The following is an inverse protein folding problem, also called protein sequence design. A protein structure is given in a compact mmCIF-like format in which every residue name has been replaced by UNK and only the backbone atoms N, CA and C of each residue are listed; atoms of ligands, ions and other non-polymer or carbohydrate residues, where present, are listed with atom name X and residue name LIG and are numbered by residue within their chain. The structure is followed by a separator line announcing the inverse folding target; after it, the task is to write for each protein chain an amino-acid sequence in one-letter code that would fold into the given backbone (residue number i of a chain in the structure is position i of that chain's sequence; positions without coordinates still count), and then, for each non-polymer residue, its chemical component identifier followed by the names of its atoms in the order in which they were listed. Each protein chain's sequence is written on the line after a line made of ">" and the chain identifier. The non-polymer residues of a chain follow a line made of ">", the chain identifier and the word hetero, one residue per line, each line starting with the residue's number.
data_IF_263719310676
#
_entry.id   IF_263719310676
#
_cell.length_a   1.000
_cell.length_b   1.000
_cell.length_c   1.000
_cell.angle_alpha   90.00
_cell.angle_beta   90.00
_cell.angle_gamma   90.00
#
_symmetry.space_group_name_H-M   'P 1'
#
loop_
_entity.id
_entity.type
_entity.pdbx_description
1 polymer ?
#
# COMPACT_ATOMS: atom_id res chain seq x y z
N UNK A 1 11.55 8.34 -18.35
CA UNK A 1 10.19 7.87 -18.64
C UNK A 1 9.72 8.11 -17.10
N UNK A 2 8.80 9.23 -16.67
CA UNK A 2 8.28 9.04 -15.42
C UNK A 2 6.91 8.01 -15.23
N UNK A 3 7.60 7.12 -15.11
CA UNK A 3 6.52 5.73 -14.59
C UNK A 3 5.58 6.35 -13.38
N UNK A 4 4.25 5.70 -13.78
CA UNK A 4 3.02 6.10 -12.98
C UNK A 4 3.33 5.75 -11.63
N UNK A 5 2.56 6.62 -10.26
CA UNK A 5 2.85 5.93 -8.86
C UNK A 5 1.90 4.89 -8.89
N UNK A 6 2.71 3.66 -8.09
CA UNK A 6 2.00 2.45 -7.85
C UNK A 6 0.74 2.39 -7.03
N UNK A 7 -0.45 2.37 -7.40
CA UNK A 7 -1.52 2.05 -6.97
C UNK A 7 -1.92 1.36 -5.43
N UNK A 8 -1.89 1.59 -4.61
CA UNK A 8 -2.42 0.90 -3.50
C UNK A 8 -3.36 0.82 -2.43
N UNK A 9 -4.30 -0.37 -2.81
CA UNK A 9 -5.19 -0.81 -2.05
C UNK A 9 -5.13 -0.99 -1.17
N UNK A 10 -5.89 -0.11 0.25
CA UNK A 10 -5.29 -0.55 1.83
C UNK A 10 -6.56 -1.22 2.12
N UNK A 11 -6.95 -1.87 2.97
CA UNK A 11 -7.68 -2.38 3.61
C UNK A 11 -7.84 -3.28 4.93
N UNK A 12 -8.16 -2.99 5.84
CA UNK A 12 -8.39 -3.80 6.78
C UNK A 12 -9.36 -4.94 7.29
N UNK A 13 -9.68 -5.94 8.23
CA UNK A 13 -10.63 -6.89 8.15
C UNK A 13 -12.32 -6.14 8.11
N UNK A 14 -11.89 -4.98 8.92
CA UNK A 14 -13.21 -3.92 9.30
C UNK A 14 -12.86 -2.49 9.28
N UNK A 15 -13.95 -1.96 9.26
CA UNK A 15 -13.60 -0.46 9.42
C UNK A 15 -13.48 0.07 10.58
N UNK A 16 -12.13 0.41 10.77
CA UNK A 16 -11.15 0.60 12.55
C UNK A 16 -10.72 1.90 12.51
N UNK A 17 -10.74 2.20 11.07
CA UNK A 17 -9.74 3.57 10.77
C UNK A 17 -7.90 3.20 10.47
N UNK A 18 -7.75 1.90 10.53
CA UNK A 18 -6.29 1.83 10.49
C UNK A 18 -5.90 1.89 8.77
N UNK A 19 -6.57 1.27 7.61
CA UNK A 19 -6.62 1.87 6.26
C UNK A 19 -6.78 3.48 6.20
N UNK A 20 -7.13 4.00 6.71
CA UNK A 20 -7.50 5.64 6.40
C UNK A 20 -6.31 6.35 7.06
N UNK A 21 -5.53 5.92 8.19
CA UNK A 21 -4.20 6.23 8.93
C UNK A 21 -3.33 5.99 8.41
N UNK A 22 -3.12 4.59 7.44
CA UNK A 22 -2.64 4.66 6.34
C UNK A 22 -2.22 5.60 5.11
N UNK A 23 -3.38 5.93 4.66
CA UNK A 23 -3.22 6.93 3.70
C UNK A 23 -3.23 8.27 3.91
N UNK A 24 -3.43 8.72 5.16
CA UNK A 24 -3.57 9.74 5.82
C UNK A 24 -1.87 10.05 6.05
N UNK A 25 -0.62 9.24 6.31
CA UNK A 25 0.62 9.28 6.37
C UNK A 25 1.34 9.15 4.87
N UNK A 26 0.75 8.31 4.35
CA UNK A 26 0.95 8.45 2.45
C UNK A 26 1.07 9.69 1.82
N UNK A 27 0.18 10.12 2.43
CA UNK A 27 -0.08 11.83 1.93
C UNK A 27 0.91 12.60 2.09
N UNK A 28 1.59 12.27 3.76
CA UNK A 28 1.92 13.46 4.41
C UNK A 28 3.37 13.51 4.10
N UNK A 29 3.84 12.45 3.64
CA UNK A 29 5.30 11.73 2.94
C UNK A 29 5.67 12.15 1.94
N UNK A 30 6.30 13.50 1.50
CA UNK A 30 6.54 13.90 0.33
C UNK A 30 7.36 12.81 -0.88
N UNK A 31 8.24 11.98 -0.06
CA UNK A 31 8.94 11.44 -1.03
C UNK A 31 8.18 9.72 -1.46
N UNK A 32 7.18 9.08 0.07
CA UNK A 32 6.52 8.56 -0.88
C UNK A 32 5.02 8.98 -1.77
N UNK A 33 4.39 9.86 -1.42
CA UNK A 33 3.38 10.17 -2.12
C UNK A 33 4.00 10.69 -3.98
N UNK A 34 5.55 10.76 -4.19
CA UNK A 34 5.81 10.85 -5.10
C UNK A 34 6.06 9.33 -5.94
N UNK A 35 5.84 8.33 -4.97
CA UNK A 35 5.97 7.00 -5.66
C UNK A 35 4.78 5.89 -5.49
N UNK A 36 3.73 6.47 -4.10
CA UNK A 36 3.19 5.54 -4.03
C UNK A 36 1.33 6.35 -4.44
N UNK A 37 0.58 6.06 -4.66
CA UNK A 37 -1.21 6.48 -4.55
C UNK A 37 -1.44 5.54 -3.75
N UNK A 38 -2.25 6.09 -2.19
CA UNK A 38 -2.93 4.93 -1.57
C UNK A 38 -4.50 5.41 -1.93
N UNK A 39 -5.15 4.24 -1.59
CA UNK A 39 -6.69 4.40 -1.59
C UNK A 39 -7.16 3.61 -0.67
N UNK A 40 -7.51 4.08 1.14
CA UNK A 40 -7.86 3.33 1.88
C UNK A 40 -9.61 3.02 1.48
N UNK A 41 -9.84 1.67 2.00
CA UNK A 41 -11.05 1.10 2.00
C UNK A 41 -11.39 0.54 3.42
N UNK A 42 -12.71 0.54 3.58
CA UNK A 42 -13.66 0.15 4.95
C UNK A 42 -13.09 -1.44 5.74
N UNK A 43 -13.40 -2.39 4.57
CA UNK A 43 -13.03 -3.54 4.79
C UNK A 43 -12.61 -4.43 3.66
N UNK A 44 -12.05 -5.27 3.50
CA UNK A 44 -11.65 -6.30 2.65
C UNK A 44 -11.90 -7.12 2.33
N UNK A 45 -13.39 -7.08 2.68
CA UNK A 45 -14.68 -8.53 2.37
C UNK A 45 -15.49 -7.70 1.35
N UNK A 46 -15.45 -5.82 1.44
CA UNK A 46 -16.61 -5.44 0.69
C UNK A 46 -15.80 -4.59 -0.47
N UNK A 47 -14.78 -5.04 -0.90
CA UNK A 47 -14.00 -4.47 -2.10
C UNK A 47 -14.89 -5.29 -3.40
N UNK A 48 -14.92 -4.14 -3.99
CA UNK A 48 -15.81 -4.14 -5.69
C UNK A 48 -14.41 -4.67 -6.29
N UNK A 49 -15.17 -4.94 -7.84
CA UNK A 49 -14.02 -5.45 -8.68
C UNK A 49 -13.85 -3.79 -9.33
N UNK A 50 -14.26 -2.52 -9.29
CA UNK A 50 -13.73 -1.55 -10.03
C UNK A 50 -12.19 -1.18 -8.75
N UNK A 51 -12.36 -1.82 -7.45
CA UNK A 51 -10.95 -1.00 -6.44
C UNK A 51 -9.96 -2.11 -6.98
N UNK A 52 -10.46 -3.30 -7.37
CA UNK A 52 -9.25 -4.13 -7.69
C UNK A 52 -9.01 -3.66 -8.86
N UNK A 53 -9.80 -3.35 -9.69
CA UNK A 53 -9.21 -3.11 -11.58
C UNK A 53 -8.33 -1.93 -11.15
N UNK A 54 -8.20 -0.69 -9.97
CA UNK A 54 -7.66 0.48 -9.87
C UNK A 54 -5.96 -0.14 -9.43
N UNK A 55 -6.12 -0.96 -8.86
CA UNK A 55 -5.01 -1.51 -7.80
C UNK A 55 -4.13 -2.26 -8.40
N UNK A 56 -2.87 -1.76 -8.45
CA UNK A 56 -1.44 -2.34 -8.46
C UNK A 56 -0.68 -3.39 -7.94
N UNK A 57 -1.65 -3.07 -6.57
CA UNK A 57 -0.81 -3.62 -4.81
C UNK A 57 -2.42 -3.78 -4.15
N UNK A 58 -3.17 -4.71 -3.89
CA UNK A 58 -4.35 -4.89 -2.93
C UNK A 58 -3.20 -5.30 -1.37
N UNK A 59 -3.70 -4.51 -0.24
CA UNK A 59 -2.53 -4.11 0.88
C UNK A 59 -3.78 -4.34 2.23
N UNK A 60 -3.42 -5.58 2.92
CA UNK A 60 -4.03 -6.22 3.90
C UNK A 60 -3.24 -5.85 5.29
N UNK A 61 -3.70 -4.52 6.01
CA UNK A 61 -3.22 -4.31 7.11
C UNK A 61 -2.52 -4.98 8.30
N UNK A 62 -3.28 -6.58 8.33
CA UNK A 62 -3.14 -7.37 9.54
C UNK A 62 -3.84 -9.13 8.88
N UNK A 63 -3.33 -10.08 9.42
CA UNK A 63 -3.73 -11.42 9.29
C UNK A 63 -4.98 -11.43 8.82
N UNK A 64 -5.91 -11.00 10.16
CA UNK A 64 -7.62 -11.11 9.24
C UNK A 64 -7.91 -10.36 8.25
N UNK A 65 -7.60 -8.97 7.76
CA UNK A 65 -7.76 -8.79 6.65
C UNK A 65 -7.41 -9.85 5.26
N UNK A 66 -6.08 -10.25 6.00
CA UNK A 66 -4.89 -11.37 4.61
C UNK A 66 -5.98 -12.49 4.33
N UNK A 67 -6.76 -13.02 5.60
CA UNK A 67 -7.78 -14.25 5.22
C UNK A 67 -8.82 -13.96 4.76
N UNK A 68 -9.52 -12.53 4.43
CA UNK A 68 -10.19 -12.21 3.99
C UNK A 68 -10.10 -11.70 2.42
N UNK A 69 -9.16 -11.84 2.32
CA UNK A 69 -8.42 -11.38 0.62
C UNK A 69 -8.87 -11.70 -0.37
N UNK A 70 -9.52 -10.91 -1.85
CA UNK A 70 -10.32 -11.70 -2.55
C UNK A 70 -9.48 -12.54 -3.38
N UNK A 71 -10.26 -13.98 -3.43
CA UNK A 71 -9.26 -14.88 -4.28
C UNK A 71 -8.62 -14.27 -5.66
N UNK A 72 -10.44 -13.71 -6.04
CA UNK A 72 -10.49 -13.36 -7.60
C UNK A 72 -9.86 -12.05 -7.87
N UNK A 73 -8.65 -11.50 -7.82
CA UNK A 73 -7.78 -10.90 -8.10
C UNK A 73 -7.65 -10.34 -10.08
N UNK A 74 -7.46 -9.49 -10.43
CA UNK A 74 -7.27 -9.39 -11.82
C UNK A 74 -5.23 -9.37 -11.81
N UNK A 75 -5.31 -9.54 -12.66
CA UNK A 75 -3.71 -10.30 -13.07
C UNK A 75 -2.82 -9.27 -12.38
N UNK A 76 -3.12 -7.99 -12.36
CA UNK A 76 -2.16 -6.98 -12.51
C UNK A 76 -2.21 -6.60 -11.07
N UNK A 77 -3.56 -7.29 -10.00
CA UNK A 77 -3.96 -6.51 -8.76
C UNK A 77 -2.48 -7.52 -7.89
N UNK A 78 -1.73 -7.28 -7.53
CA UNK A 78 -1.17 -8.16 -6.55
C UNK A 78 -1.07 -8.13 -5.00
N UNK A 79 -1.05 -9.28 -4.29
CA UNK A 79 -1.67 -9.03 -3.04
C UNK A 79 -0.42 -8.83 -2.27
N UNK A 80 -0.76 -8.19 -0.98
CA UNK A 80 1.10 -7.48 0.12
C UNK A 80 -0.05 -7.45 1.32
N UNK A 81 1.04 -8.23 2.41
CA UNK A 81 0.29 -8.67 3.86
C UNK A 81 1.21 -7.60 4.32
N UNK A 82 0.59 -6.75 5.46
CA UNK A 82 1.64 -6.09 6.21
C UNK A 82 0.67 -6.88 7.60
N UNK A 83 2.10 -6.21 8.91
CA UNK A 83 1.29 -6.83 10.03
C UNK A 83 1.58 -5.48 11.12
N UNK A 84 0.65 -4.73 10.92
CA UNK A 84 0.46 -3.12 11.48
C UNK A 84 0.23 -3.62 12.95
N UNK A 85 0.12 -2.80 13.51
CA UNK A 85 -0.27 -2.93 14.55
C UNK A 85 -1.49 -3.00 14.74
N UNK A 86 -2.28 -3.64 15.77
CA UNK A 86 -3.97 -3.51 16.36
C UNK A 86 -4.58 -1.87 16.16
N UNK A 87 -5.90 -2.38 15.89
CA UNK A 87 -6.67 -1.22 15.96
C UNK A 87 -6.55 -0.17 17.32
N UNK A 88 -6.90 -1.09 18.73
CA UNK A 88 -6.57 -0.40 19.67
C UNK A 88 -5.23 0.16 19.93
N UNK A 89 -4.31 -0.02 19.78
CA UNK A 89 -2.47 0.68 19.03
C UNK A 89 -3.09 1.74 18.42
N UNK A 90 -3.70 1.78 17.56
CA UNK A 90 -3.48 3.13 16.97
C UNK A 90 -4.96 4.70 17.66
N UNK A 91 -5.50 3.58 18.43
CA UNK A 91 -5.95 4.42 19.79
C UNK A 91 -5.25 5.08 20.81
N UNK A 92 -4.78 4.42 21.42
CA UNK A 92 -3.87 4.48 22.69
C UNK A 92 -2.12 4.47 22.65
N UNK A 93 -2.13 4.25 21.42
CA UNK A 93 -0.34 5.16 21.07
C UNK A 93 -0.08 5.20 19.45
N UNK A 94 -0.87 6.51 19.11
CA UNK A 94 -0.83 6.29 17.81
C UNK A 94 0.10 6.70 17.13
N UNK A 95 1.47 7.24 17.81
CA UNK A 95 3.12 7.43 17.60
C UNK A 95 3.77 5.82 16.96
N UNK A 96 3.27 4.92 17.72
CA UNK A 96 3.46 3.47 17.17
C UNK A 96 3.14 2.89 15.69
N UNK A 97 1.61 3.13 15.95
CA UNK A 97 1.37 2.82 14.57
C UNK A 97 1.93 3.52 13.33
N UNK A 98 2.10 4.79 13.45
CA UNK A 98 2.44 5.75 12.60
C UNK A 98 3.82 5.14 12.40
N UNK A 99 4.80 5.19 13.38
CA UNK A 99 6.19 4.37 12.99
C UNK A 99 5.87 3.38 12.42
N UNK A 100 5.35 2.09 12.58
CA UNK A 100 5.18 0.76 12.05
C UNK A 100 4.73 1.38 10.61
N UNK A 101 3.49 2.05 10.36
CA UNK A 101 3.19 2.22 9.15
C UNK A 101 4.32 3.00 7.84
N UNK A 102 4.45 4.26 8.35
CA UNK A 102 6.21 4.91 7.82
C UNK A 102 7.30 3.97 7.26
N UNK A 103 7.04 3.01 8.41
CA UNK A 103 8.61 1.94 7.80
C UNK A 103 8.03 1.39 6.67
N UNK A 104 6.61 0.41 7.10
CA UNK A 104 6.35 -0.20 5.34
C UNK A 104 6.00 0.75 4.00
N UNK A 105 5.64 2.06 4.22
CA UNK A 105 5.34 2.96 3.09
C UNK A 105 6.77 3.34 2.58
N UNK A 106 7.70 3.86 3.57
CA UNK A 106 9.03 4.20 3.04
C UNK A 106 10.20 2.86 2.53
N UNK A 107 9.82 1.12 3.08
CA UNK A 107 10.54 0.40 2.14
C UNK A 107 9.75 0.06 1.03
N UNK A 108 8.69 0.11 0.92
CA UNK A 108 8.01 0.28 -0.72
C UNK A 108 8.47 0.93 -1.43
N UNK A 109 8.62 2.83 -1.28
CA UNK A 109 9.19 4.04 -1.64
C UNK A 109 10.67 3.47 -2.37
N UNK A 110 11.22 2.98 -1.33
CA UNK A 110 12.65 3.08 -1.47
C UNK A 110 12.59 1.72 -2.86
N UNK A 111 12.10 0.75 -2.82
CA UNK A 111 12.21 -0.71 -3.36
C UNK A 111 11.62 0.11 -4.97
N UNK A 112 10.46 0.76 -5.37
CA UNK A 112 10.24 1.49 -6.36
C UNK A 112 11.75 2.76 -6.92
N UNK A 113 12.24 3.21 -6.25
CA UNK A 113 13.13 4.05 -5.89
C UNK A 113 14.44 3.39 -7.17
N UNK A 114 14.68 2.37 -6.50
CA UNK A 114 15.65 1.41 -6.76
C UNK A 114 15.28 1.03 -7.89
N UNK A 115 14.48 0.55 -8.19
CA UNK A 115 13.86 -0.09 -9.46
C UNK A 115 14.14 1.24 -10.68
N UNK A 116 13.14 1.76 -10.61
CA UNK A 116 13.50 3.37 -11.56
C UNK A 116 14.70 3.99 -11.65
N UNK A 117 15.69 3.92 -10.72
CA UNK A 117 17.23 4.10 -10.93
C UNK A 117 17.74 3.32 -11.89
N UNK A 118 17.49 1.53 -11.52
CA UNK A 118 18.02 0.36 -12.47
C UNK A 118 17.73 0.35 -13.99
N UNK A 119 16.11 1.03 -14.35
CA UNK A 119 15.88 0.96 -15.36
C UNK A 119 16.61 2.52 -16.40
N UNK A 120 16.89 3.20 -15.14
CA UNK A 120 17.43 4.78 -16.21
C UNK A 120 19.35 4.40 -16.25
N UNK A 121 19.72 3.50 -15.75
CA UNK A 121 21.18 3.08 -15.41
C UNK A 121 21.43 1.82 -16.98
N UNK A 122 20.47 1.39 -17.45
CA UNK A 122 20.19 0.71 -18.50
C UNK A 122 19.96 1.09 -20.01
N UNK A 123 21.05 1.83 -20.67
CA UNK A 123 20.36 2.58 -21.76
C UNK A 123 20.53 1.29 -22.81
N UNK A 124 19.76 1.07 -23.21
CA UNK A 124 20.18 -0.29 -24.38
C UNK A 124 20.82 0.51 -25.52
N UNK A 125 21.89 -0.82 -25.62
CA UNK A 125 22.95 -0.80 -26.26
C UNK A 125 22.54 -0.41 -28.02
N UNK A 126 22.96 0.72 -28.17
CA UNK A 126 22.80 1.36 -29.50
C UNK A 126 23.44 -0.29 -30.66
N UNK A 127 22.73 -1.14 -31.01
CA UNK A 127 22.98 -1.88 -32.56
C UNK A 127 23.03 -1.24 -33.72
#
# INVERSE_FOLDING_TARGET
>A
MFKRRARLLVAAAGDDGRADRVAELAAQDGDVAKWLEVRPRPAMGELAREDLDWADLLVAVDAEAAEAMPAGRPPGCRPKYWHLPPADVLQNAPATFDEATHSALTCMAGGMRMLARMDAEDPAEPQ
#
